data_IF_243992686824
#
_entry.id   IF_243992686824
#
_cell.length_a   1.000
_cell.length_b   1.000
_cell.length_c   1.000
_cell.angle_alpha   90.00
_cell.angle_beta   90.00
_cell.angle_gamma   90.00
#
_symmetry.space_group_name_H-M   'P 1'
#
loop_
_entity.id
_entity.type
_entity.pdbx_description
1 polymer ?
#
# COMPACT_ATOMS: atom_id res chain seq x y z
N UNK A 1 -13.32 -3.29 -5.71
CA UNK A 1 -12.16 -2.31 -5.39
C UNK A 1 -13.49 -0.90 -5.80
N UNK A 2 -13.48 0.17 -4.77
CA UNK A 2 -14.30 1.18 -5.26
C UNK A 2 -13.05 2.37 -6.23
N UNK A 3 -14.02 2.88 -7.31
CA UNK A 3 -12.95 3.65 -7.98
C UNK A 3 -13.03 5.11 -7.11
N UNK A 4 -11.21 5.42 -7.43
CA UNK A 4 -11.38 7.03 -6.68
C UNK A 4 -11.58 7.63 -8.10
N UNK A 5 -11.50 8.75 -8.22
CA UNK A 5 -11.45 10.25 -8.95
C UNK A 5 -10.29 11.47 -8.60
N UNK A 6 -9.10 10.59 -7.87
CA UNK A 6 -7.68 11.00 -8.09
C UNK A 6 -7.23 11.42 -6.84
N UNK A 7 -7.02 12.76 -6.11
CA UNK A 7 -5.80 13.28 -4.83
C UNK A 7 -6.75 14.47 -4.18
N UNK A 8 -6.64 14.06 -2.92
CA UNK A 8 -7.61 15.05 -2.31
C UNK A 8 -6.53 15.65 -0.92
N UNK A 9 -6.94 16.68 -1.13
CA UNK A 9 -5.64 17.72 0.15
C UNK A 9 -7.11 18.42 0.98
N UNK A 10 -6.63 18.45 2.24
CA UNK A 10 -6.88 19.16 3.35
C UNK A 10 -6.30 20.34 3.66
N UNK A 11 -6.49 21.27 4.78
CA UNK A 11 -5.49 22.46 5.04
C UNK A 11 -6.49 22.93 6.42
N UNK A 12 -7.45 22.11 6.57
CA UNK A 12 -7.80 22.33 8.07
C UNK A 12 -8.00 21.12 9.13
N UNK A 13 -7.13 20.16 8.75
CA UNK A 13 -6.96 19.08 10.20
C UNK A 13 -8.16 17.93 9.46
N UNK A 14 -8.58 17.65 8.58
CA UNK A 14 -9.68 17.03 7.62
C UNK A 14 -10.91 17.06 7.47
N UNK A 15 -11.49 18.24 8.28
CA UNK A 15 -12.51 18.86 8.18
C UNK A 15 -13.52 19.18 6.43
N UNK A 16 -12.23 19.94 5.79
CA UNK A 16 -12.86 19.97 4.20
C UNK A 16 -11.43 19.34 3.53
N UNK A 17 -12.10 18.72 2.20
CA UNK A 17 -11.05 17.59 1.15
C UNK A 17 -11.31 18.86 0.14
N UNK A 18 -10.58 19.45 -1.13
CA UNK A 18 -10.66 19.74 -2.22
C UNK A 18 -9.65 18.57 -3.31
N UNK A 19 -10.41 18.30 -4.32
CA UNK A 19 -10.10 17.88 -4.57
C UNK A 19 -8.62 18.13 -5.63
N UNK A 20 -7.45 17.67 -6.07
CA UNK A 20 -6.30 18.43 -6.56
C UNK A 20 -5.47 17.96 -7.93
N UNK A 21 -6.41 16.84 -8.73
CA UNK A 21 -6.46 16.43 -9.81
C UNK A 21 -6.00 14.58 -10.04
N UNK A 22 -5.36 14.41 -11.17
CA UNK A 22 -5.31 12.61 -11.52
C UNK A 22 -6.82 12.14 -11.01
N UNK A 23 -7.54 12.86 -11.82
CA UNK A 23 -8.81 12.23 -11.54
C UNK A 23 -9.27 10.97 -12.44
N UNK A 24 -8.33 10.23 -13.90
CA UNK A 24 -8.43 8.96 -14.51
C UNK A 24 -7.45 8.58 -13.73
N UNK A 25 -7.31 8.33 -12.73
CA UNK A 25 -6.76 7.70 -12.02
C UNK A 25 -6.76 6.17 -11.34
N UNK A 26 -8.18 6.46 -10.97
CA UNK A 26 -9.61 5.34 -10.65
C UNK A 26 -9.02 4.82 -9.11
N UNK A 27 -7.38 4.43 -9.39
CA UNK A 27 -6.34 3.85 -8.03
C UNK A 27 -5.42 4.61 -7.65
N UNK A 28 -5.13 5.13 -6.52
CA UNK A 28 -3.86 5.61 -6.16
C UNK A 28 -3.15 4.84 -4.97
N UNK A 29 -1.78 3.84 -5.47
CA UNK A 29 -1.38 2.95 -4.53
C UNK A 29 -0.58 3.54 -3.04
N UNK A 30 -0.04 4.68 -4.02
CA UNK A 30 0.85 5.55 -2.60
C UNK A 30 1.22 7.08 -2.94
N UNK A 31 0.89 7.90 -1.72
CA UNK A 31 1.65 9.46 -1.73
C UNK A 31 2.72 9.60 -0.84
N UNK A 32 3.62 10.09 -1.55
CA UNK A 32 4.57 10.89 -0.59
C UNK A 32 5.01 12.16 -1.13
N UNK A 33 5.05 12.69 0.43
CA UNK A 33 5.27 13.95 0.65
C UNK A 33 7.24 14.07 1.14
N UNK A 34 7.02 15.37 0.38
CA UNK A 34 9.02 15.68 0.75
C UNK A 34 9.02 15.96 1.95
N UNK A 35 9.77 15.45 2.54
CA UNK A 35 9.91 16.10 3.96
C UNK A 35 10.38 17.05 4.55
N UNK A 36 10.64 18.25 3.59
CA UNK A 36 11.63 19.50 3.86
C UNK A 36 10.37 20.56 3.22
N UNK A 37 9.65 20.05 2.19
CA UNK A 37 8.58 20.87 1.76
C UNK A 37 7.40 20.59 1.06
N UNK A 38 6.60 20.61 1.65
CA UNK A 38 5.05 20.19 1.75
C UNK A 38 4.40 20.51 0.32
N UNK A 39 4.89 21.42 -0.40
CA UNK A 39 4.55 21.55 -2.39
C UNK A 39 5.03 20.46 -3.29
N UNK A 40 6.39 20.05 -2.53
CA UNK A 40 6.50 18.47 -3.83
C UNK A 40 5.99 17.87 -2.85
N UNK A 41 5.17 16.84 -4.12
CA UNK A 41 4.28 15.78 -3.69
C UNK A 41 4.54 14.09 -4.74
N UNK A 42 4.86 13.60 -4.45
CA UNK A 42 4.93 12.26 -5.64
C UNK A 42 3.74 11.22 -5.17
N UNK A 43 3.10 10.71 -6.37
CA UNK A 43 2.30 10.08 -6.46
C UNK A 43 2.47 9.25 -7.41
N UNK A 44 2.20 7.71 -6.63
CA UNK A 44 2.36 6.04 -7.84
C UNK A 44 0.42 6.36 -8.20
N UNK A 45 0.52 6.11 -9.38
CA UNK A 45 -0.92 5.81 -9.89
C UNK A 45 -0.83 4.78 -10.12
N UNK A 46 -2.21 3.56 -10.06
CA UNK A 46 -2.21 2.56 -10.65
C UNK A 46 -2.84 2.56 -12.03
N UNK A 47 -3.43 3.73 -11.69
CA UNK A 47 -4.95 3.74 -13.00
C UNK A 47 -5.83 2.61 -13.05
N UNK A 48 -6.70 2.26 -14.58
CA UNK A 48 -7.71 2.14 -14.28
C UNK A 48 -7.56 0.08 -14.10
N UNK A 49 -8.51 -0.42 -13.64
CA UNK A 49 -8.10 -1.62 -13.30
C UNK A 49 -9.17 -2.69 -14.49
N UNK A 50 -10.01 -2.34 -14.67
CA UNK A 50 -10.84 -2.63 -15.94
C UNK A 50 -10.55 -2.11 -17.57
N UNK A 51 -9.58 -1.33 -17.74
CA UNK A 51 -9.44 -0.58 -19.22
C UNK A 51 -7.88 -0.58 -18.76
N UNK A 52 -7.17 -0.30 -20.70
CA UNK A 52 -5.77 0.48 -20.63
C UNK A 52 -5.59 1.88 -20.38
N UNK A 53 -4.86 2.54 -20.15
CA UNK A 53 -4.41 3.92 -19.97
C UNK A 53 -5.39 4.85 -18.93
N UNK A 54 -5.25 5.87 -18.73
CA UNK A 54 -5.68 6.74 -17.82
C UNK A 54 -4.97 7.11 -17.02
N UNK A 55 -4.76 7.73 -16.21
CA UNK A 55 -3.55 8.51 -14.98
C UNK A 55 -2.60 7.30 -14.53
N UNK A 56 -2.24 6.43 -15.43
CA UNK A 56 -0.80 5.67 -14.96
C UNK A 56 0.15 6.07 -14.68
N UNK A 57 1.37 5.81 -14.02
CA UNK A 57 2.55 6.19 -13.89
C UNK A 57 2.61 7.13 -12.16
N UNK A 58 4.28 7.03 -12.36
CA UNK A 58 4.30 8.17 -10.96
C UNK A 58 4.38 9.66 -11.55
N UNK A 59 3.59 10.40 -10.56
CA UNK A 59 3.37 12.01 -11.06
C UNK A 59 4.25 12.73 -9.53
N UNK A 60 4.40 14.08 -9.82
CA UNK A 60 5.14 14.64 -9.39
C UNK A 60 4.20 15.85 -9.76
N UNK A 61 3.98 16.77 -8.06
CA UNK A 61 4.21 17.86 -8.16
C UNK A 61 5.10 19.09 -7.00
N UNK A 62 4.88 20.17 -7.54
CA UNK A 62 5.97 21.61 -7.13
C UNK A 62 5.52 22.67 -6.33
N UNK A 63 3.85 22.27 -6.56
CA UNK A 63 3.19 23.42 -6.26
C UNK A 63 1.75 23.14 -5.11
N UNK A 64 2.38 21.90 -4.47
CA UNK A 64 0.92 21.83 -3.34
C UNK A 64 -0.21 20.61 -4.17
N UNK A 65 0.03 20.41 -5.44
CA UNK A 65 -0.71 19.50 -6.50
C UNK A 65 -1.68 20.59 -6.99
N UNK A 66 -1.42 21.28 -7.52
CA UNK A 66 -2.15 22.35 -8.33
C UNK A 66 -2.17 22.27 -9.56
N UNK A 67 -0.67 21.17 -9.98
CA UNK A 67 -0.63 21.03 -11.21
C UNK A 67 0.44 19.54 -10.92
N UNK A 68 0.27 18.73 -12.03
CA UNK A 68 1.06 17.51 -11.86
C UNK A 68 1.79 17.24 -13.17
N UNK A 69 3.47 16.65 -13.00
CA UNK A 69 4.33 16.19 -14.38
C UNK A 69 3.97 14.96 -14.08
N UNK A 70 4.10 13.69 -14.92
CA UNK A 70 4.22 12.38 -14.94
C UNK A 70 5.76 12.27 -15.23
N UNK A 71 6.48 11.87 -14.25
CA UNK A 71 7.73 11.59 -14.06
C UNK A 71 8.53 10.24 -14.30
N UNK A 72 7.20 9.22 -14.19
CA UNK A 72 7.42 7.84 -14.81
C UNK A 72 6.61 7.18 -15.53
N UNK A 73 6.73 6.58 -16.49
CA UNK A 73 5.88 5.45 -17.24
C UNK A 73 6.26 4.20 -17.91
N UNK A 74 5.45 3.51 -18.16
CA UNK A 74 6.12 2.65 -18.56
C UNK A 74 5.19 2.11 -19.58
N UNK A 75 4.15 1.84 -19.73
CA UNK A 75 3.15 1.46 -21.02
C UNK A 75 1.51 1.76 -20.32
N UNK A 76 0.65 1.40 -21.50
CA UNK A 76 -0.89 1.62 -21.03
C UNK A 76 -1.39 0.64 -19.95
N UNK A 77 -0.66 -0.53 -19.96
CA UNK A 77 -1.14 -1.28 -18.95
C UNK A 77 -0.63 -1.64 -17.50
N UNK A 78 0.87 -0.99 -17.48
CA UNK A 78 1.30 -1.02 -16.42
C UNK A 78 1.24 0.48 -15.18
N UNK A 79 0.66 0.61 -14.03
CA UNK A 79 0.53 1.30 -13.07
C UNK A 79 1.69 0.61 -12.03
N UNK A 80 1.99 1.66 -11.12
CA UNK A 80 2.82 2.07 -10.23
C UNK A 80 1.64 1.76 -8.64
N UNK A 81 2.26 0.49 -7.61
CA UNK A 81 1.69 0.50 -6.78
C UNK A 81 2.98 1.56 -5.25
N UNK A 82 3.85 0.98 -5.41
CA UNK A 82 5.00 1.38 -4.51
C UNK A 82 5.53 2.72 -4.85
N UNK A 83 5.49 3.46 -4.05
CA UNK A 83 6.86 4.99 -4.53
C UNK A 83 7.42 5.44 -2.86
N UNK A 84 8.80 4.94 -2.83
CA UNK A 84 9.49 5.46 -1.77
C UNK A 84 10.66 6.50 -1.68
N UNK A 85 11.37 7.34 -0.27
CA UNK A 85 12.28 8.39 -1.07
C UNK A 85 13.10 7.66 0.04
N UNK A 86 14.33 7.66 -0.47
CA UNK A 86 15.72 7.36 0.71
C UNK A 86 15.67 8.43 1.63
N UNK A 87 15.73 7.88 3.49
CA UNK A 87 15.50 8.61 3.92
C UNK A 87 16.79 9.55 4.70
N UNK A 88 17.78 9.46 3.89
CA UNK A 88 18.43 10.32 3.72
C UNK A 88 19.06 11.41 2.66
N UNK A 89 18.31 10.96 2.11
CA UNK A 89 18.65 11.69 0.57
C UNK A 89 16.87 11.89 -0.31
N UNK A 90 16.82 12.83 -0.10
CA UNK A 90 15.02 13.31 -0.85
C UNK A 90 14.54 13.11 -2.17
N UNK A 91 15.79 12.86 -2.95
CA UNK A 91 16.57 13.13 -4.58
C UNK A 91 16.37 11.55 -4.82
N UNK A 92 16.69 10.36 -3.57
CA UNK A 92 16.50 9.03 -4.31
C UNK A 92 15.38 8.47 -4.24
N UNK A 93 14.65 8.11 -5.10
CA UNK A 93 13.32 7.42 -4.99
C UNK A 93 13.93 6.01 -5.83
N UNK A 94 12.44 5.12 -4.95
CA UNK A 94 12.15 4.19 -5.71
C UNK A 94 10.90 3.92 -5.86
N UNK A 95 10.47 3.22 -7.10
CA UNK A 95 9.32 3.13 -7.39
C UNK A 95 8.91 1.39 -8.10
N UNK A 96 7.51 0.87 -7.56
CA UNK A 96 7.73 -0.74 -7.91
C UNK A 96 6.30 -0.63 -9.18
N UNK A 97 6.48 -0.83 -10.18
CA UNK A 97 5.40 -1.03 -11.17
C UNK A 97 5.03 -2.00 -11.39
N UNK A 98 3.71 -2.22 -11.59
CA UNK A 98 2.71 -3.74 -11.67
C UNK A 98 1.88 -3.51 -13.01
N UNK A 99 1.95 -4.34 -14.19
CA UNK A 99 1.18 -4.78 -15.14
C UNK A 99 0.07 -5.29 -14.20
N UNK A 100 -1.66 -4.67 -14.32
CA UNK A 100 -2.32 -5.90 -13.96
C UNK A 100 -3.53 -4.97 -14.93
N UNK A 101 -4.31 -5.86 -14.95
CA UNK A 101 -5.68 -5.70 -15.79
C UNK A 101 -6.85 -6.93 -15.22
N UNK A 102 -8.21 -6.41 -15.22
CA UNK A 102 -9.23 -7.50 -15.18
C UNK A 102 -9.71 -7.53 -16.09
N UNK A 103 -10.62 -8.57 -16.85
CA UNK A 103 -11.51 -9.09 -17.42
C UNK A 103 -12.58 -9.19 -16.89
N UNK A 104 -14.00 -9.87 -17.78
CA UNK A 104 -14.83 -10.81 -16.83
C UNK A 104 -14.40 -12.31 -16.89
N UNK A 105 -13.82 -12.65 -17.31
CA UNK A 105 -13.09 -14.10 -17.47
C UNK A 105 -11.82 -14.57 -17.16
N UNK A 106 -11.52 -13.56 -16.88
CA UNK A 106 -9.33 -13.48 -17.00
C UNK A 106 -9.16 -12.24 -15.96
N UNK A 107 -7.70 -12.47 -15.03
CA UNK A 107 -7.07 -11.75 -14.05
C UNK A 107 -5.81 -11.68 -14.79
N UNK A 108 -5.47 -10.97 -14.91
CA UNK A 108 -3.93 -10.33 -15.15
C UNK A 108 -3.07 -9.66 -14.20
N UNK A 109 -2.22 -10.31 -13.80
CA UNK A 109 -1.66 -10.08 -12.37
C UNK A 109 -0.32 -9.76 -12.80
N UNK A 110 0.46 -9.88 -13.35
CA UNK A 110 2.24 -9.69 -13.94
C UNK A 110 2.36 -9.34 -15.17
N UNK A 111 3.41 -9.09 -15.74
CA UNK A 111 4.22 -9.29 -16.63
C UNK A 111 5.24 -8.26 -17.29
N UNK A 112 5.64 -7.84 -18.41
CA UNK A 112 6.99 -7.46 -18.83
C UNK A 112 7.32 -5.88 -18.09
N UNK A 113 6.02 -5.38 -18.42
CA UNK A 113 6.13 -4.14 -17.46
C UNK A 113 6.38 -4.13 -16.34
N UNK A 114 6.19 -5.05 -15.34
CA UNK A 114 6.31 -5.24 -13.83
C UNK A 114 8.02 -5.06 -13.70
N UNK A 115 8.12 -4.51 -12.46
CA UNK A 115 9.71 -4.32 -11.88
C UNK A 115 9.95 -3.05 -11.02
N UNK A 116 11.11 -2.64 -10.56
CA UNK A 116 11.79 -1.88 -9.62
C UNK A 116 12.37 -0.77 -10.58
N UNK A 117 12.33 0.50 -9.71
CA UNK A 117 12.84 1.15 -10.55
C UNK A 117 13.21 2.54 -9.96
N UNK A 118 14.63 3.21 -9.78
CA UNK A 118 15.41 4.30 -9.06
C UNK A 118 15.56 5.10 -9.91
N UNK A 119 15.36 6.40 -9.11
CA UNK A 119 16.29 7.84 -9.73
C UNK A 119 16.71 8.68 -8.22
N UNK A 120 18.07 9.04 -9.30
CA UNK A 120 19.20 9.44 -7.77
C UNK A 120 18.67 11.39 -8.22
N UNK A 121 18.23 11.55 -9.03
CA UNK A 121 17.70 12.96 -9.49
C UNK A 121 16.44 13.40 -9.10
N UNK A 122 15.81 13.43 -7.96
CA UNK A 122 14.64 14.07 -7.68
C UNK A 122 13.36 13.72 -8.83
N UNK A 123 13.78 12.13 -8.96
CA UNK A 123 12.63 11.63 -10.40
C UNK A 123 12.64 12.24 -11.82
N UNK A 124 13.78 13.12 -12.44
CA UNK A 124 14.33 13.76 -13.55
C UNK A 124 14.53 12.19 -14.60
N UNK A 125 15.19 11.37 -14.14
CA UNK A 125 15.81 10.32 -14.56
C UNK A 125 15.56 8.54 -13.87
N UNK A 126 15.19 7.80 -14.55
CA UNK A 126 14.84 6.59 -13.75
C UNK A 126 15.60 5.38 -14.89
N UNK A 127 16.16 4.39 -13.67
CA UNK A 127 16.94 2.89 -14.38
C UNK A 127 15.51 2.22 -13.73
N UNK A 128 15.47 0.99 -14.35
CA UNK A 128 15.80 -0.51 -13.42
C UNK A 128 16.40 -1.07 -12.87
N UNK A 129 15.89 -1.53 -11.65
CA UNK A 129 16.93 -2.06 -10.79
C UNK A 129 16.47 -3.33 -10.53
N UNK A 130 16.42 -4.33 -11.42
CA UNK A 130 16.14 -5.83 -11.37
C UNK A 130 16.79 -7.10 -10.89
N UNK A 131 18.20 -6.52 -11.07
CA UNK A 131 18.92 -7.44 -11.10
C UNK A 131 19.45 -8.18 -9.76
N UNK A 132 19.29 -9.82 -10.06
CA UNK A 132 19.07 -10.42 -9.00
C UNK A 132 17.29 -10.84 -8.63
N UNK A 133 16.14 -10.30 -9.27
CA UNK A 133 15.19 -10.49 -9.34
C UNK A 133 14.81 -11.78 -10.13
N UNK A 134 13.24 -12.62 -10.07
CA UNK A 134 13.30 -13.63 -11.16
C UNK A 134 13.16 -13.01 -12.33
N UNK A 135 13.95 -13.77 -13.23
CA UNK A 135 13.83 -14.01 -14.81
C UNK A 135 12.83 -14.33 -14.95
N UNK A 136 11.54 -14.20 -15.17
CA UNK A 136 10.21 -14.43 -15.72
C UNK A 136 9.30 -13.10 -15.02
N UNK A 137 7.86 -13.51 -15.32
CA UNK A 137 7.08 -12.55 -15.05
C UNK A 137 6.62 -12.52 -14.24
N UNK A 138 7.14 -11.05 -13.65
CA UNK A 138 6.66 -10.49 -12.18
C UNK A 138 5.40 -9.67 -11.72
N UNK A 139 4.97 -9.97 -11.28
CA UNK A 139 3.67 -9.70 -10.35
C UNK A 139 3.49 -8.82 -9.60
N UNK A 140 2.95 -8.46 -8.66
CA UNK A 140 3.27 -7.11 -7.82
C UNK A 140 4.22 -7.24 -6.88
N UNK A 141 5.17 -6.05 -6.60
CA UNK A 141 6.10 -5.79 -5.58
C UNK A 141 5.64 -5.11 -4.29
N UNK A 142 5.46 -5.67 -3.25
CA UNK A 142 5.84 -5.09 -1.97
C UNK A 142 7.39 -4.42 -1.89
N UNK A 143 7.17 -3.56 -1.14
CA UNK A 143 9.00 -3.11 -0.86
C UNK A 143 9.10 -2.32 0.18
N UNK A 144 10.19 -2.05 1.06
CA UNK A 144 10.74 -0.93 2.21
C UNK A 144 12.29 -0.19 2.23
N UNK A 145 11.98 0.71 2.76
CA UNK A 145 13.75 0.81 3.08
C UNK A 145 13.76 0.90 4.09
N UNK A 146 14.59 0.23 5.00
CA UNK A 146 15.39 0.13 5.92
C UNK A 146 15.91 1.74 7.19
N UNK A 147 14.54 2.15 7.35
CA UNK A 147 15.46 3.13 8.66
C UNK A 147 16.24 2.95 9.20
N UNK A 148 17.13 2.29 9.98
CA UNK A 148 17.98 1.44 10.76
C UNK A 148 18.97 1.81 9.92
N UNK A 149 19.33 1.23 8.58
CA UNK A 149 20.15 1.03 7.86
C UNK A 149 19.47 1.53 6.49
N UNK A 150 19.73 2.20 5.57
CA UNK A 150 18.89 2.78 4.28
C UNK A 150 20.12 2.29 3.12
N UNK A 151 21.02 1.32 3.47
CA UNK A 151 21.75 0.77 2.30
C UNK A 151 20.78 -0.73 2.09
N UNK A 152 19.86 -0.65 3.29
CA UNK A 152 19.19 -2.24 2.90
C UNK A 152 17.55 -2.02 2.54
N UNK A 153 17.34 -2.54 1.34
CA UNK A 153 16.15 -2.67 0.84
C UNK A 153 15.36 -3.83 0.86
N UNK A 154 14.43 -3.55 1.05
CA UNK A 154 13.37 -5.47 1.45
C UNK A 154 12.24 -4.96 -0.12
N UNK A 155 12.04 -6.14 -0.42
CA UNK A 155 11.48 -6.42 -1.10
C UNK A 155 10.43 -8.01 -1.51
N UNK A 156 9.24 -8.00 -1.15
CA UNK A 156 8.20 -9.09 -1.38
C UNK A 156 7.81 -9.03 -2.92
N UNK A 157 8.16 -10.38 -3.42
CA UNK A 157 7.87 -10.32 -5.25
C UNK A 157 6.88 -11.69 -5.82
N UNK A 158 6.00 -11.25 -6.05
CA UNK A 158 5.34 -11.92 -6.75
C UNK A 158 6.10 -12.16 -8.24
N UNK A 159 5.65 -13.70 -8.72
CA UNK A 159 6.72 -14.00 -10.00
C UNK A 159 5.71 -15.23 -10.47
N UNK A 160 5.98 -15.45 -12.01
CA UNK A 160 5.11 -16.66 -12.22
C UNK A 160 6.22 -18.00 -11.93
N UNK A 161 6.03 -18.96 -12.42
CA UNK A 161 6.49 -20.11 -12.22
C UNK A 161 6.77 -20.76 -10.63
N UNK A 162 6.34 -20.07 -9.72
CA UNK A 162 6.65 -20.04 -8.08
C UNK A 162 8.05 -19.62 -8.17
N UNK A 163 8.86 -18.64 -8.94
CA UNK A 163 9.90 -17.81 -8.58
C UNK A 163 9.75 -16.96 -7.76
N UNK A 164 8.70 -16.19 -7.39
CA UNK A 164 8.53 -15.73 -6.08
C UNK A 164 9.36 -15.31 -4.79
N UNK A 165 9.01 -14.84 -3.85
CA UNK A 165 9.98 -14.52 -2.90
C UNK A 165 9.89 -13.40 -2.18
N UNK A 166 10.53 -13.44 -0.26
CA UNK A 166 11.21 -12.31 -0.23
C UNK A 166 12.85 -12.19 -0.46
N UNK A 167 12.94 -10.95 -0.65
CA UNK A 167 14.20 -10.47 -1.17
C UNK A 167 14.92 -9.07 -0.53
N UNK A 168 16.40 -9.32 -0.47
CA UNK A 168 17.04 -8.24 0.23
C UNK A 168 18.12 -7.67 -0.42
N UNK A 169 18.24 -6.34 -0.95
CA UNK A 169 19.77 -5.73 -1.39
C UNK A 169 20.21 -5.06 -0.12
N UNK A 170 21.60 -4.95 -0.19
CA UNK A 170 22.14 -4.64 1.48
C UNK A 170 23.23 -3.73 0.05
N UNK A 171 22.97 -3.09 -1.11
CA UNK A 171 23.46 -1.62 -1.56
C UNK A 171 22.67 -1.02 -2.24
N UNK A 172 21.79 -0.96 -2.24
CA UNK A 172 20.03 0.30 -2.32
C UNK A 172 19.84 -0.14 -3.57
N UNK A 173 19.16 -1.45 -3.83
CA UNK A 173 18.37 -1.84 -4.82
C UNK A 173 19.63 -2.34 -6.11
N UNK A 174 20.91 -1.93 -6.26
CA UNK A 174 21.41 -2.19 -7.22
C UNK A 174 21.62 -3.73 -7.56
N UNK A 175 21.74 -4.57 -6.79
CA UNK A 175 21.55 -6.20 -6.74
C UNK A 175 20.40 -6.72 -5.32
N UNK A 176 19.66 -7.44 -5.87
CA UNK A 176 19.29 -8.18 -5.15
C UNK A 176 19.48 -10.03 -4.72
N UNK A 177 19.20 -10.10 -3.26
CA UNK A 177 19.55 -11.67 -2.93
C UNK A 177 17.83 -12.17 -2.39
N UNK A 178 17.28 -13.57 -3.18
CA UNK A 178 16.50 -14.15 -2.45
C UNK A 178 16.88 -14.67 -1.33
N UNK A 179 15.93 -14.17 -0.11
CA UNK A 179 16.03 -14.62 1.24
C UNK A 179 15.31 -16.56 1.94
N UNK A 180 13.91 -15.98 1.10
CA UNK A 180 12.89 -17.21 1.56
C UNK A 180 12.28 -16.81 -0.05
N UNK A 181 11.41 -18.42 0.15
CA UNK A 181 10.07 -18.47 -1.21
C UNK A 181 8.67 -17.91 -0.18
N UNK A 182 8.79 -17.26 0.75
CA UNK A 182 8.00 -16.80 1.57
C UNK A 182 7.31 -15.39 0.33
N UNK A 183 5.60 -15.67 0.10
CA UNK A 183 5.16 -14.27 -0.92
C UNK A 183 3.78 -14.71 -0.18
N UNK A 184 2.95 -13.62 -0.34
CA UNK A 184 1.42 -13.05 -0.09
C UNK A 184 0.85 -12.89 -1.42
N UNK A 185 -0.62 -12.81 -1.23
CA UNK A 185 -1.21 -13.17 -2.54
C UNK A 185 -1.60 -11.31 -3.36
N UNK A 186 -0.69 -11.22 -4.47
CA UNK A 186 -0.25 -10.06 -5.04
C UNK A 186 -1.86 -9.07 -5.41
N UNK A 187 -2.89 -10.20 -5.30
CA UNK A 187 -4.29 -9.69 -5.83
C UNK A 187 -4.86 -8.86 -4.57
N UNK A 188 -4.50 -8.88 -3.33
CA UNK A 188 -5.10 -8.27 -2.19
C UNK A 188 -3.83 -7.98 -1.49
N UNK A 189 -2.98 -9.02 -0.71
CA UNK A 189 -1.62 -8.07 -0.05
C UNK A 189 -0.22 -7.73 -0.88
N UNK A 190 0.71 -7.96 -0.45
CA UNK A 190 2.23 -7.94 -1.05
C UNK A 190 3.07 -6.62 -0.40
N UNK A 191 2.49 -5.98 1.01
CA UNK A 191 2.73 -5.19 1.58
C UNK A 191 3.35 -5.82 3.01
N UNK A 192 5.14 -4.74 2.89
CA UNK A 192 6.28 -4.73 4.37
C UNK A 192 6.13 -3.40 4.33
N UNK A 193 7.09 -3.49 5.56
CA UNK A 193 6.77 -3.00 6.29
C UNK A 193 8.38 -3.03 7.38
N UNK A 194 9.32 -2.06 7.01
CA UNK A 194 10.60 -2.64 8.03
C UNK A 194 10.89 -2.00 8.95
N UNK A 195 11.00 -2.92 10.13
CA UNK A 195 11.27 -1.75 11.57
C UNK A 195 11.99 -0.92 11.31
N UNK A 196 11.61 0.47 11.88
CA UNK A 196 12.67 1.58 12.21
C UNK A 196 13.72 1.70 12.68
N UNK A 197 13.68 0.89 13.68
CA UNK A 197 14.91 0.61 14.63
C UNK A 197 15.74 -0.75 14.15
N UNK A 198 15.08 -1.82 14.01
CA UNK A 198 16.16 -2.85 13.60
C UNK A 198 16.26 -3.51 12.55
N UNK A 199 17.39 -3.39 11.77
CA UNK A 199 17.56 -3.42 9.94
C UNK A 199 17.26 -4.89 9.58
N UNK A 200 17.50 -5.91 10.45
CA UNK A 200 16.52 -7.24 10.26
C UNK A 200 15.01 -7.76 9.86
N UNK A 201 14.44 -6.45 10.88
CA UNK A 201 12.96 -6.75 11.12
C UNK A 201 12.42 -6.44 10.21
N UNK A 202 11.29 -7.32 9.67
CA UNK A 202 10.07 -6.87 8.80
C UNK A 202 9.08 -7.63 8.95
N UNK A 203 8.04 -6.43 9.17
CA UNK A 203 6.66 -6.90 8.69
C UNK A 203 5.96 -7.35 7.30
N UNK A 204 5.25 -8.75 7.43
CA UNK A 204 4.42 -8.60 5.97
C UNK A 204 3.15 -8.85 6.24
N UNK A 205 2.23 -8.04 5.59
CA UNK A 205 0.49 -7.98 5.33
C UNK A 205 -0.13 -9.07 4.94
N UNK A 206 -0.67 -9.52 5.12
CA UNK A 206 -1.34 -10.97 4.81
C UNK A 206 -2.78 -10.67 5.56
N UNK A 207 -3.47 -11.82 5.62
CA UNK A 207 -4.58 -13.18 6.02
C UNK A 207 -3.91 -12.69 7.63
N UNK A 208 -3.04 -13.40 7.74
CA UNK A 208 -2.21 -13.15 9.04
C UNK A 208 -0.98 -12.44 8.83
N UNK A 209 -0.75 -11.55 9.64
CA UNK A 209 0.74 -10.96 9.83
C UNK A 209 1.93 -11.63 10.26
N UNK A 210 2.92 -11.92 8.94
CA UNK A 210 4.05 -12.22 9.39
C UNK A 210 5.20 -11.18 9.85
N UNK A 211 6.38 -11.98 10.93
CA UNK A 211 7.39 -10.98 10.68
C UNK A 211 8.65 -11.96 10.95
N UNK A 212 9.58 -11.33 10.09
CA UNK A 212 11.31 -12.00 10.58
C UNK A 212 11.59 -10.65 11.61
N UNK A 213 13.00 -12.11 11.93
CA UNK A 213 13.89 -11.10 12.86
C UNK A 213 15.09 -10.97 12.38
N UNK A 214 15.25 -11.98 11.06
CA UNK A 214 16.86 -12.17 10.45
C UNK A 214 17.12 -11.93 9.36
N UNK A 215 16.50 -11.04 8.65
CA UNK A 215 16.61 -9.98 7.13
C UNK A 215 15.87 -11.01 6.28
N UNK A 216 14.62 -11.83 6.98
CA UNK A 216 13.87 -12.74 5.75
C UNK A 216 14.34 -14.08 5.37
N UNK A 217 15.30 -14.52 6.44
CA UNK A 217 15.50 -15.55 6.14
C UNK A 217 14.24 -16.72 6.74
N UNK A 218 13.95 -16.59 8.14
CA UNK A 218 12.65 -17.12 8.38
C UNK A 218 11.87 -16.13 8.90
N UNK A 219 10.59 -16.77 8.95
CA UNK A 219 9.22 -15.96 9.08
C UNK A 219 8.62 -16.97 9.89
N UNK A 220 7.70 -15.88 11.21
CA UNK A 220 6.79 -16.60 12.67
C UNK A 220 5.82 -15.48 11.96
N UNK A 221 4.46 -16.01 12.06
CA UNK A 221 3.40 -14.88 12.94
C UNK A 221 3.83 -14.64 14.00
N UNK A 222 3.11 -13.30 13.99
CA UNK A 222 2.72 -12.07 14.67
C UNK A 222 2.30 -12.14 15.87
N UNK A 223 1.12 -13.03 15.80
CA UNK A 223 -0.28 -13.39 16.72
C UNK A 223 -0.94 -12.21 16.70
N UNK A 224 -2.33 -12.46 17.06
CA UNK A 224 -3.14 -11.76 16.36
C UNK A 224 -4.50 -11.48 17.23
N UNK A 225 -4.18 -12.18 18.41
CA UNK A 225 -5.84 -12.43 19.10
C UNK A 225 -6.38 -11.00 19.21
N UNK A 226 -8.12 -10.93 19.15
CA UNK A 226 -8.46 -9.79 19.26
C UNK A 226 -8.35 -9.04 18.56
N UNK A 227 -8.00 -9.35 17.47
CA UNK A 227 -7.88 -7.91 16.45
C UNK A 227 -8.47 -8.75 15.10
N UNK A 228 -9.07 -8.07 14.08
CA UNK A 228 -9.55 -8.61 12.62
C UNK A 228 -8.39 -8.87 12.12
N UNK A 229 -8.82 -9.86 11.40
CA UNK A 229 -7.59 -10.54 10.68
C UNK A 229 -7.40 -9.33 9.16
N UNK A 230 -7.02 -9.85 8.03
CA UNK A 230 -7.23 -9.48 6.82
C UNK A 230 -5.87 -7.65 6.56
N UNK A 231 -4.39 -7.82 6.84
CA UNK A 231 -4.25 -6.93 6.93
C UNK A 231 -3.13 -5.85 6.11
N UNK A 232 -3.59 -5.00 5.71
CA UNK A 232 -3.37 -3.93 4.47
C UNK A 232 -2.52 -2.89 4.89
N UNK A 233 -2.16 -2.27 5.96
CA UNK A 233 -1.08 -1.04 6.16
C UNK A 233 -0.69 -1.11 7.69
N UNK A 234 0.56 -0.81 7.60
CA UNK A 234 0.99 -0.90 9.49
C UNK A 234 1.72 0.48 9.33
N UNK A 235 1.41 1.41 10.52
CA UNK A 235 2.79 2.50 11.08
C UNK A 235 3.57 1.80 12.32
N UNK A 236 4.59 2.23 12.25
CA UNK A 236 5.40 1.71 13.38
C UNK A 236 6.49 2.90 14.18
N UNK A 237 5.84 3.73 15.48
CA UNK A 237 6.25 4.42 15.84
C UNK A 237 8.03 4.73 15.81
N UNK A 238 8.61 5.20 15.13
CA UNK A 238 10.02 5.42 15.03
C UNK A 238 10.70 5.50 16.16
N UNK A 239 10.29 5.86 17.19
CA UNK A 239 10.90 5.92 18.12
C UNK A 239 10.93 5.15 19.64
N UNK A 240 9.67 4.10 19.74
CA UNK A 240 9.30 2.77 19.75
C UNK A 240 8.60 2.00 18.76
N UNK A 241 9.55 0.83 18.73
CA UNK A 241 8.87 -0.42 17.59
C UNK A 241 7.98 -1.07 18.79
N UNK A 242 7.52 -0.97 19.41
CA UNK A 242 6.21 -1.97 20.53
C UNK A 242 4.89 -0.98 19.86
N UNK A 243 5.13 0.19 19.67
CA UNK A 243 3.76 1.30 19.07
C UNK A 243 3.31 1.09 18.08
N UNK A 244 2.49 0.19 17.30
CA UNK A 244 1.91 0.14 15.92
C UNK A 244 0.60 0.67 15.65
N UNK A 245 0.72 1.13 14.48
CA UNK A 245 -0.95 0.81 13.80
C UNK A 245 -1.16 0.32 12.73
N UNK A 246 -2.32 -0.59 12.99
CA UNK A 246 -2.13 -1.37 11.84
C UNK A 246 -3.65 -1.55 11.28
N UNK A 247 -3.97 -1.21 10.12
CA UNK A 247 -5.03 -1.24 9.40
C UNK A 247 -5.40 -2.62 8.54
N UNK A 248 -6.74 -3.08 8.86
CA UNK A 248 -7.56 -4.01 8.44
C UNK A 248 -8.42 -3.70 7.82
N UNK A 249 -9.03 -5.20 7.46
CA UNK A 249 -10.54 -5.18 6.94
C UNK A 249 -11.61 -4.64 8.13
N UNK A 250 -11.35 -4.73 9.32
CA UNK A 250 -12.16 -4.59 10.39
C UNK A 250 -11.93 -3.31 10.98
N UNK A 251 -11.13 -2.38 10.50
CA UNK A 251 -10.71 -1.21 10.48
C UNK A 251 -9.33 -0.92 11.22
N UNK A 252 -9.41 0.18 12.11
CA UNK A 252 -7.48 0.62 12.59
C UNK A 252 -7.44 -0.03 14.15
N UNK A 253 -6.86 -0.80 14.32
CA UNK A 253 -5.79 -1.35 15.69
C UNK A 253 -4.89 -0.67 16.24
N UNK A 254 -4.45 -0.47 17.59
CA UNK A 254 -3.18 0.20 17.98
C UNK A 254 -2.88 -0.74 19.19
N UNK A 255 -1.51 -1.08 19.15
CA UNK A 255 -0.75 -1.86 19.92
C UNK A 255 0.41 -0.83 20.39
N UNK A 256 0.67 -1.29 21.82
CA UNK A 256 1.62 -0.64 22.04
C UNK A 256 2.89 -1.74 23.18
N UNK A 257 2.62 -3.21 22.36
CA UNK A 257 3.68 -4.27 23.26
C UNK A 257 4.19 -4.92 22.67
N UNK A 258 3.96 -4.18 21.05
CA UNK A 258 4.67 -5.63 19.55
C UNK A 258 3.63 -6.70 19.07
N UNK A 259 1.81 -6.09 19.60
CA UNK A 259 0.98 -7.18 19.01
C UNK A 259 0.61 -7.98 20.14
N UNK A 260 1.02 -7.54 21.24
CA UNK A 260 0.36 -9.02 22.43
C UNK A 260 -0.99 -8.68 22.62
N UNK A 261 -1.62 -7.42 22.83
CA UNK A 261 -2.65 -6.86 23.13
C UNK A 261 -2.91 -5.55 21.91
N UNK A 262 -4.31 -5.32 21.63
CA UNK A 262 -4.69 -4.75 20.41
C UNK A 262 -6.14 -3.57 21.21
N UNK A 263 -5.78 -2.45 20.99
CA UNK A 263 -7.23 -1.53 20.96
C UNK A 263 -7.78 -1.35 19.17
N UNK A 264 -8.87 -1.48 19.47
CA UNK A 264 -9.87 -0.95 18.49
C UNK A 264 -10.41 0.08 18.41
N UNK A 265 -9.83 0.91 17.07
CA UNK A 265 -10.49 2.56 17.06
C UNK A 265 -11.70 2.69 16.39
N UNK A 266 -12.64 2.82 17.79
CA UNK A 266 -14.35 2.94 17.42
C UNK A 266 -14.58 4.31 16.40
N UNK A 267 -13.67 5.26 16.62
CA UNK A 267 -13.76 6.22 16.23
C UNK A 267 -14.04 6.56 14.51
N UNK A 268 -13.81 5.98 13.85
CA UNK A 268 -13.72 6.02 12.19
C UNK A 268 -15.37 5.54 11.74
N UNK A 269 -16.22 6.32 10.99
CA UNK A 269 -17.31 6.65 11.06
C UNK A 269 -17.20 6.00 8.99
N UNK A 270 -16.27 4.54 9.59
CA UNK A 270 -16.53 4.48 7.52
C UNK A 270 -16.63 2.84 7.50
N UNK A 271 -18.07 2.89 6.76
CA UNK A 271 -18.18 1.61 6.39
C UNK A 271 -18.64 1.37 5.22
N UNK A 272 -18.62 0.10 4.76
CA UNK A 272 -19.14 -0.63 3.39
C UNK A 272 -20.31 -1.68 3.71
N UNK A 273 -21.61 -1.35 3.19
CA UNK A 273 -22.35 -2.58 3.17
C UNK A 273 -22.27 -3.09 1.87
N UNK A 274 -22.89 -4.40 1.92
CA UNK A 274 -23.14 -5.37 1.38
C UNK A 274 -24.46 -5.48 0.40
N UNK A 275 -25.11 -5.21 1.47
CA UNK A 275 -26.99 -4.69 0.96
C UNK A 275 -27.06 -4.25 2.16
N UNK A 276 -28.81 -3.48 1.60
CA UNK A 276 -29.85 -2.78 2.41
C UNK A 276 -30.79 -3.58 2.40
N UNK A 277 -31.65 -3.39 3.67
CA UNK A 277 -33.02 -3.82 3.85
C UNK A 277 -33.99 -2.51 4.45
N UNK A 278 -34.91 -2.79 4.60
CA UNK A 278 -36.37 -2.05 5.70
C UNK A 278 -36.90 -2.80 6.02
N UNK A 279 -37.56 -2.19 7.12
CA UNK A 279 -39.03 -2.94 7.35
C UNK A 279 -40.45 -1.98 7.07
N UNK A 280 -41.30 -2.17 8.03
CA UNK A 280 -42.25 -1.54 7.87
C UNK A 280 -42.69 -0.59 9.17
N UNK A 281 -41.89 -0.62 9.86
CA UNK A 281 -42.28 -0.05 11.61
C UNK A 281 -42.95 1.46 11.13
N UNK A 282 -43.74 1.73 12.02
CA UNK A 282 -44.68 3.06 11.90
C UNK A 282 -43.94 3.36 13.30
N UNK A 283 -44.10 5.34 13.52
CA UNK A 283 -44.00 5.93 12.31
C UNK A 283 -43.02 6.07 11.29
N UNK A 284 -41.45 5.46 11.59
CA UNK A 284 -40.47 5.58 11.14
C UNK A 284 -40.01 3.92 10.73
N UNK A 285 -39.56 3.98 9.41
CA UNK A 285 -39.58 2.04 8.98
C UNK A 285 -38.01 2.26 9.72
N UNK A 286 -37.16 0.74 9.79
CA UNK A 286 -35.69 0.98 10.63
C UNK A 286 -35.01 0.59 9.34
N UNK A 287 -33.71 0.93 9.21
CA UNK A 287 -33.08 0.22 8.09
C UNK A 287 -31.85 -0.62 8.89
N UNK A 288 -31.74 -1.59 8.20
CA UNK A 288 -30.91 -2.70 8.50
C UNK A 288 -29.63 -2.61 7.12
N UNK A 289 -28.39 -2.78 7.60
CA UNK A 289 -27.08 -3.49 7.05
C UNK A 289 -26.19 -4.18 7.62
N UNK A 290 -25.79 -4.95 6.51
CA UNK A 290 -24.55 -6.13 6.66
C UNK A 290 -23.64 -4.92 6.13
N UNK A 291 -22.35 -5.26 7.23
CA UNK A 291 -21.05 -4.45 6.26
C UNK A 291 -20.13 -5.45 5.88
N UNK A 292 -19.10 -5.71 5.05
CA UNK A 292 -18.24 -5.82 4.79
C UNK A 292 -17.58 -6.11 5.50
N UNK A 293 -17.06 -7.47 5.91
CA UNK A 293 -16.11 -7.90 6.83
C UNK A 293 -16.12 -7.43 8.57
N UNK A 294 -17.46 -6.86 8.73
CA UNK A 294 -17.80 -5.84 9.92
C UNK A 294 -19.17 -6.66 10.54
N UNK A 295 -19.70 -5.49 11.21
CA UNK A 295 -21.14 -6.07 11.86
C UNK A 295 -22.06 -5.95 10.79
N UNK A 296 -23.40 -6.41 11.39
CA UNK A 296 -24.44 -5.67 11.25
C UNK A 296 -24.78 -4.68 11.76
N UNK A 297 -25.62 -3.19 10.98
CA UNK A 297 -26.36 -2.26 11.58
C UNK A 297 -27.39 -2.01 11.65
N UNK A 298 -28.29 -1.54 12.53
CA UNK A 298 -29.92 -1.19 11.82
C UNK A 298 -29.88 -0.04 13.04
N UNK A 299 -30.96 0.94 12.36
CA UNK A 299 -31.35 1.95 13.03
C UNK A 299 -32.73 2.50 12.44
N UNK A 300 -33.74 3.27 13.11
CA UNK A 300 -34.51 4.17 12.47
C UNK A 300 -34.15 5.33 11.01
N UNK A 301 -35.09 5.26 10.48
CA UNK A 301 -35.01 6.27 9.41
C UNK A 301 -35.04 7.67 10.07
N UNK A 302 -35.26 8.00 11.10
CA UNK A 302 -35.47 9.29 11.33
C UNK A 302 -34.62 8.73 12.94
N UNK A 303 -34.32 9.46 13.72
CA UNK A 303 -33.96 10.01 14.80
C UNK A 303 -34.80 11.66 14.90
N UNK A 304 -34.89 11.57 16.07
CA UNK A 304 -35.69 13.29 17.04
C UNK A 304 -34.53 13.69 16.81
#
# INVERSE_FOLDING_TARGET
>A
VAYGDGVYKSVDGGRSWKNMGLKNSEHIGNILVHPHNSDVVYVSAYGPLWNEGGDRGVYKTNDGGKTWKRILHVDEHTGFNEIHMDPRNPDVLYAASHQRRRHVYTYVGGGPGSGLHKSVDGGKSWKKINKGLPGVEIGRIGMDISDANPEIIYAIVEASERKGGFYKSTNRGETWVKQNGKVTSGNYYQEIFADPIDEDVVYIMDTYMSVTHDGGKTFKYVGEGYKHVDNHAMWINPKNNAHWLVGCDGGIYETFDSGKQWDFKKNLPVTQFYKVAVDNAEPFYNIYGGTQDNFSIGGPSRVN
#
